data_IF_200546344901
#
_entry.id   IF_200546344901
#
_cell.length_a   1.000
_cell.length_b   1.000
_cell.length_c   1.000
_cell.angle_alpha   90.00
_cell.angle_beta   90.00
_cell.angle_gamma   90.00
#
_symmetry.space_group_name_H-M   'P 1'
#
loop_
_entity.id
_entity.type
_entity.pdbx_description
1 polymer ?
#
# COMPACT_ATOMS: atom_id res chain seq x y z
N UNK A 1 10.32 -28.18 39.72
CA UNK A 1 10.46 -27.15 39.36
C UNK A 1 10.64 -26.00 38.26
N UNK A 2 10.52 -26.80 36.69
CA UNK A 2 10.23 -26.42 35.74
C UNK A 2 8.89 -26.03 35.15
N UNK A 3 8.13 -26.71 35.22
CA UNK A 3 6.74 -26.80 34.79
C UNK A 3 5.93 -26.03 35.32
N UNK A 4 6.92 -24.98 36.64
CA UNK A 4 6.14 -24.22 37.49
C UNK A 4 6.67 -22.71 36.76
N UNK A 5 8.21 -22.67 36.86
CA UNK A 5 8.85 -21.76 35.77
C UNK A 5 8.00 -21.35 34.51
N UNK A 6 8.00 -22.66 34.08
CA UNK A 6 6.84 -22.14 32.14
C UNK A 6 5.48 -21.69 32.66
N UNK A 7 4.86 -22.19 33.29
CA UNK A 7 3.72 -21.83 33.70
C UNK A 7 3.66 -20.14 34.32
N UNK A 8 4.94 -19.47 35.64
CA UNK A 8 4.78 -18.16 35.47
C UNK A 8 5.29 -17.46 34.34
N UNK A 9 6.57 -18.24 33.68
CA UNK A 9 6.39 -17.55 32.23
C UNK A 9 5.62 -17.19 30.93
N UNK A 10 4.53 -18.48 30.89
CA UNK A 10 3.72 -18.34 30.34
C UNK A 10 2.80 -17.29 30.86
N UNK A 11 2.34 -17.12 32.05
CA UNK A 11 1.07 -16.55 32.86
C UNK A 11 2.19 -14.98 32.76
N UNK A 12 3.38 -14.77 33.05
CA UNK A 12 3.68 -12.98 32.45
C UNK A 12 3.87 -12.83 31.53
N UNK A 13 4.10 -13.73 30.39
CA UNK A 13 3.84 -13.27 29.02
C UNK A 13 2.22 -13.23 28.62
N UNK A 14 1.53 -14.01 29.48
CA UNK A 14 0.04 -13.50 29.39
C UNK A 14 -0.55 -12.12 30.37
N UNK A 15 0.29 -11.49 30.86
CA UNK A 15 0.32 -10.51 31.71
C UNK A 15 1.15 -9.12 30.99
N UNK A 16 1.81 -9.35 29.88
CA UNK A 16 2.93 -8.45 29.52
C UNK A 16 1.94 -8.16 27.97
N UNK A 17 1.42 -8.58 27.49
CA UNK A 17 0.11 -9.10 26.49
C UNK A 17 -0.63 -8.58 26.65
N UNK A 18 -1.31 -8.99 27.85
CA UNK A 18 -2.58 -8.54 28.00
C UNK A 18 -2.93 -7.22 28.56
N UNK A 19 -1.88 -6.55 28.92
CA UNK A 19 -2.73 -4.82 29.12
C UNK A 19 -2.98 -4.00 27.57
N UNK A 20 -2.70 -4.39 26.31
CA UNK A 20 -3.01 -4.25 25.78
C UNK A 20 -4.10 -4.56 24.42
N UNK A 21 -4.49 -6.31 24.72
CA UNK A 21 -5.46 -6.92 24.02
C UNK A 21 -6.49 -7.74 24.91
N UNK A 22 -6.90 -7.22 25.47
CA UNK A 22 -8.00 -7.21 26.65
C UNK A 22 -9.60 -6.88 26.41
N UNK A 23 -9.16 -6.74 24.50
CA UNK A 23 -10.50 -6.13 23.99
C UNK A 23 -11.29 -7.68 23.70
N UNK A 24 -12.40 -7.74 24.68
CA UNK A 24 -12.63 -8.78 24.39
C UNK A 24 -14.14 -8.74 23.12
N UNK A 25 -13.32 -9.64 22.04
CA UNK A 25 -13.77 -9.35 20.55
C UNK A 25 -15.27 -9.92 20.58
N UNK A 26 -15.41 -10.65 21.33
CA UNK A 26 -16.91 -11.39 21.21
C UNK A 26 -17.61 -10.54 22.12
N UNK A 27 -17.56 -9.39 22.33
CA UNK A 27 -18.56 -8.43 23.06
C UNK A 27 -18.51 -7.43 21.53
N UNK A 28 -17.53 -7.21 21.02
CA UNK A 28 -17.65 -5.84 19.97
C UNK A 28 -17.65 -6.68 18.96
N UNK A 29 -18.45 -6.83 18.05
CA UNK A 29 -18.87 -6.87 16.61
C UNK A 29 -18.28 -6.65 15.51
N UNK A 30 -17.81 -6.87 14.70
CA UNK A 30 -17.13 -6.00 13.63
C UNK A 30 -17.99 -5.37 12.78
N UNK A 31 -17.25 -4.04 12.35
CA UNK A 31 -17.90 -3.05 11.77
C UNK A 31 -18.38 -2.19 12.64
N UNK A 32 -18.65 -2.27 14.27
CA UNK A 32 -19.57 -1.75 15.01
C UNK A 32 -19.73 -0.02 14.68
N UNK A 33 -20.82 0.16 14.42
CA UNK A 33 -21.27 1.43 14.00
C UNK A 33 -20.94 2.99 15.59
N UNK A 34 -20.10 3.17 15.33
CA UNK A 34 -19.74 4.99 16.11
C UNK A 34 -20.60 5.59 16.18
N UNK A 35 -21.01 6.03 14.79
CA UNK A 35 -21.59 7.36 14.85
C UNK A 35 -22.90 6.96 13.60
N UNK A 36 -23.98 7.19 13.34
CA UNK A 36 -25.28 7.39 12.41
C UNK A 36 -26.03 8.71 11.91
N UNK A 37 -25.18 8.89 11.25
CA UNK A 37 -25.68 10.66 10.63
C UNK A 37 -26.96 10.70 10.10
N UNK A 38 -27.47 9.76 10.14
CA UNK A 38 -28.96 9.58 9.80
C UNK A 38 -30.04 9.92 11.62
N UNK A 39 -29.47 9.74 12.18
CA UNK A 39 -29.94 9.57 13.57
C UNK A 39 -28.78 9.87 14.40
N UNK A 40 -27.96 10.58 14.56
CA UNK A 40 -27.09 11.01 15.81
C UNK A 40 -27.08 12.58 15.98
N UNK A 41 -27.70 13.45 16.69
CA UNK A 41 -28.00 14.92 16.34
C UNK A 41 -26.90 15.44 17.59
N UNK A 42 -26.21 14.63 17.71
CA UNK A 42 -25.26 15.19 19.21
C UNK A 42 -23.69 15.69 18.96
N UNK A 43 -23.39 14.73 17.62
CA UNK A 43 -22.03 14.90 17.33
C UNK A 43 -21.39 16.98 17.20
N UNK A 44 -20.53 17.01 17.85
CA UNK A 44 -20.26 18.45 17.98
C UNK A 44 -19.30 18.49 16.45
N UNK A 45 -19.27 19.50 15.61
CA UNK A 45 -18.38 19.60 14.57
C UNK A 45 -18.23 21.25 14.54
N UNK A 46 -16.76 21.38 13.71
CA UNK A 46 -16.56 22.89 13.22
C UNK A 46 -16.11 22.40 11.37
N UNK A 47 -16.83 23.96 10.95
CA UNK A 47 -16.46 23.44 9.26
C UNK A 47 -15.44 24.88 9.14
N UNK A 48 -14.91 24.28 7.65
CA UNK A 48 -14.51 25.62 6.86
C UNK A 48 -14.34 25.09 5.62
N UNK A 49 -15.04 26.16 5.37
CA UNK A 49 -14.96 26.52 3.30
C UNK A 49 -16.05 25.07 2.97
N UNK A 50 -16.51 25.40 3.69
CA UNK A 50 -18.23 24.57 3.85
C UNK A 50 -19.42 25.54 3.31
N UNK A 51 -20.25 25.32 1.49
CA UNK A 51 -21.40 25.89 1.76
C UNK A 51 -22.51 26.03 2.56
N UNK A 52 -22.94 24.34 2.82
CA UNK A 52 -23.72 23.88 3.57
C UNK A 52 -24.14 22.78 3.82
N UNK A 53 -24.15 22.54 5.09
CA UNK A 53 -24.64 20.48 5.64
C UNK A 53 -26.61 20.84 6.16
N UNK A 54 -26.56 19.47 5.67
CA UNK A 54 -28.30 19.53 5.35
C UNK A 54 -28.16 17.92 6.06
N UNK A 55 -28.80 17.69 6.80
CA UNK A 55 -29.47 16.25 7.45
C UNK A 55 -30.76 16.25 6.57
N UNK A 56 -30.16 14.61 5.99
CA UNK A 56 -31.07 13.94 5.34
C UNK A 56 -31.43 12.30 5.91
N UNK A 57 -32.41 11.93 5.09
CA UNK A 57 -32.89 10.61 5.11
C UNK A 57 -31.53 9.51 5.06
N UNK A 58 -30.78 10.00 4.76
CA UNK A 58 -29.26 9.14 3.84
C UNK A 58 -27.94 9.38 4.38
N UNK A 59 -28.08 10.53 5.74
CA UNK A 59 -27.01 11.22 6.20
C UNK A 59 -27.00 12.13 6.18
N UNK A 60 -25.46 13.07 6.42
CA UNK A 60 -24.75 14.21 6.47
C UNK A 60 -25.14 14.65 4.67
N UNK A 61 -26.03 15.56 4.64
CA UNK A 61 -25.28 16.02 2.58
C UNK A 61 -24.50 17.30 3.51
N UNK A 62 -23.72 17.58 2.31
CA UNK A 62 -22.53 18.32 2.80
C UNK A 62 -22.18 19.02 1.06
N UNK A 63 -21.69 20.13 0.94
CA UNK A 63 -21.19 21.04 -0.40
C UNK A 63 -20.31 22.15 0.46
N UNK A 64 -19.33 21.10 -0.68
CA UNK A 64 -18.23 22.57 -0.25
C UNK A 64 -18.28 23.94 -1.02
N UNK A 65 -17.69 24.90 -0.73
CA UNK A 65 -17.16 26.34 -1.59
C UNK A 65 -16.12 25.47 -2.58
N UNK A 66 -16.23 26.12 -3.86
CA UNK A 66 -15.35 26.00 -4.65
C UNK A 66 -14.15 27.23 -4.55
N UNK A 67 -13.30 26.25 -5.30
CA UNK A 67 -11.72 27.53 -4.66
C UNK A 67 -10.97 27.89 -2.90
N UNK A 68 -11.56 26.76 -2.18
CA UNK A 68 -11.22 26.77 -0.69
C UNK A 68 -10.91 25.12 -0.50
N UNK A 69 -10.30 25.16 0.68
CA UNK A 69 -10.01 23.78 1.26
C UNK A 69 -10.82 23.98 2.12
N UNK A 70 -11.83 22.82 1.60
CA UNK A 70 -12.82 22.51 2.51
C UNK A 70 -12.60 21.40 3.91
N UNK A 71 -13.07 21.65 5.12
CA UNK A 71 -12.99 20.77 6.11
C UNK A 71 -14.03 20.90 7.30
N UNK A 72 -14.33 19.05 7.38
CA UNK A 72 -15.02 19.31 8.89
C UNK A 72 -14.34 18.43 9.90
N UNK A 73 -14.49 18.97 10.53
CA UNK A 73 -13.47 18.33 12.13
C UNK A 73 -15.20 18.24 13.02
N UNK A 74 -15.27 17.31 13.50
CA UNK A 74 -15.98 16.40 15.02
C UNK A 74 -14.92 16.01 15.89
N UNK A 75 -15.66 16.84 17.00
CA UNK A 75 -15.27 16.52 18.07
C UNK A 75 -16.07 15.01 19.14
N UNK A 76 -14.99 14.41 19.61
CA UNK A 76 -15.40 13.22 20.35
C UNK A 76 -14.59 12.89 21.47
N UNK A 77 -15.33 11.70 22.05
CA UNK A 77 -14.29 11.30 23.04
C UNK A 77 -14.07 9.66 23.11
N UNK A 78 -13.64 9.27 22.09
CA UNK A 78 -13.58 7.55 22.11
C UNK A 78 -12.15 6.89 22.13
N UNK A 79 -12.93 5.19 23.10
CA UNK A 79 -11.30 4.49 23.18
C UNK A 79 -11.65 3.43 22.15
N UNK A 80 -10.20 3.75 20.88
CA UNK A 80 -10.25 3.11 19.85
C UNK A 80 -9.05 2.15 19.87
N UNK A 81 -8.25 1.74 21.47
CA UNK A 81 -7.51 1.20 21.82
C UNK A 81 -7.81 -0.63 21.18
N UNK A 82 -8.93 -1.02 21.19
CA UNK A 82 -9.23 -2.55 20.60
C UNK A 82 -9.42 -2.62 19.41
N UNK A 83 -9.46 -1.37 18.27
CA UNK A 83 -9.63 -1.32 17.09
C UNK A 83 -8.46 -0.94 15.85
N UNK A 84 -8.39 -1.59 15.04
CA UNK A 84 -7.39 -1.35 13.86
C UNK A 84 -7.80 -0.28 12.72
N UNK A 85 -9.19 -0.02 12.91
CA UNK A 85 -9.53 0.75 11.77
C UNK A 85 -10.54 1.84 12.22
N UNK A 86 -10.76 3.11 11.59
CA UNK A 86 -11.66 3.79 11.67
C UNK A 86 -12.39 3.98 10.43
N UNK A 87 -13.31 3.64 9.73
CA UNK A 87 -14.17 3.94 8.38
C UNK A 87 -15.38 4.95 8.87
N UNK A 88 -15.20 5.45 7.44
CA UNK A 88 -16.01 6.38 7.25
C UNK A 88 -16.40 5.98 5.59
N UNK A 89 -17.96 5.96 5.64
CA UNK A 89 -18.94 5.41 4.76
C UNK A 89 -19.13 6.88 4.27
N UNK A 90 -18.76 6.96 2.75
CA UNK A 90 -18.83 8.36 2.19
C UNK A 90 -19.22 7.98 0.87
N UNK A 91 -20.63 8.84 0.45
CA UNK A 91 -21.37 8.77 -1.02
C UNK A 91 -20.70 9.64 -1.87
N UNK A 92 -20.67 9.54 -2.90
CA UNK A 92 -19.77 10.86 -3.42
C UNK A 92 -21.14 11.52 -4.67
N UNK A 93 -21.68 12.30 -4.15
CA UNK A 93 -23.08 12.99 -4.89
C UNK A 93 -22.60 13.86 -5.92
N UNK A 94 -21.40 14.16 -6.51
CA UNK A 94 -20.61 14.65 -7.41
C UNK A 94 -20.99 14.25 -8.48
N UNK A 95 -20.68 15.50 -10.09
CA UNK A 95 -20.54 15.14 -10.88
C UNK A 95 -18.91 14.67 -11.28
N UNK A 96 -18.17 14.34 -10.38
CA UNK A 96 -16.72 14.41 -10.48
C UNK A 96 -16.18 13.53 -9.53
N UNK A 97 -15.07 12.68 -10.12
CA UNK A 97 -14.23 12.28 -8.70
C UNK A 97 -14.17 12.93 -8.28
N UNK A 98 -13.97 12.57 -6.22
CA UNK A 98 -14.02 13.48 -5.47
C UNK A 98 -12.53 12.69 -4.32
N UNK A 99 -11.64 13.69 -4.30
CA UNK A 99 -10.71 13.34 -3.82
C UNK A 99 -11.13 13.52 -2.03
N UNK A 100 -11.17 12.73 -1.25
CA UNK A 100 -10.88 13.11 0.20
C UNK A 100 -9.92 12.71 1.17
N UNK A 101 -9.26 13.65 2.03
CA UNK A 101 -8.28 13.35 3.33
C UNK A 101 -9.35 13.03 4.99
N UNK A 102 -9.06 11.69 5.24
CA UNK A 102 -9.50 11.94 6.49
C UNK A 102 -8.27 11.44 7.48
N UNK A 103 -8.68 12.28 8.84
CA UNK A 103 -7.29 12.21 9.96
C UNK A 103 -8.42 12.07 11.58
N UNK A 104 -7.72 11.39 12.16
CA UNK A 104 -7.89 10.77 13.42
C UNK A 104 -6.98 11.33 14.24
N UNK A 105 -7.05 12.03 15.22
CA UNK A 105 -6.67 12.56 16.49
C UNK A 105 -6.70 12.78 17.80
N UNK A 106 -6.01 12.64 18.41
CA UNK A 106 -6.18 12.41 20.28
C UNK A 106 -5.23 13.02 20.55
N UNK A 107 -5.26 12.89 22.05
CA UNK A 107 -4.44 13.79 23.30
C UNK A 107 -3.09 12.59 23.71
N UNK A 108 -1.76 13.10 23.64
CA UNK A 108 -0.77 12.23 24.44
C UNK A 108 -0.39 12.84 25.33
N UNK A 109 -0.58 12.21 27.07
CA UNK A 109 0.08 13.13 27.75
C UNK A 109 1.33 13.35 27.91
N UNK A 110 2.27 12.39 27.31
CA UNK A 110 3.63 12.19 27.66
C UNK A 110 4.46 13.96 26.00
N UNK A 111 3.24 14.13 25.38
CA UNK A 111 3.77 14.68 24.28
C UNK A 111 2.86 16.59 24.10
N UNK A 112 3.68 17.04 24.11
CA UNK A 112 3.07 18.61 23.83
C UNK A 112 1.78 18.73 22.21
N UNK A 113 2.49 17.88 21.52
CA UNK A 113 1.45 17.86 20.20
C UNK A 113 1.75 16.13 19.48
N UNK A 114 0.86 15.96 18.56
CA UNK A 114 0.39 14.38 17.91
C UNK A 114 0.57 14.76 16.53
N UNK A 115 0.95 13.85 16.03
CA UNK A 115 0.07 13.74 14.76
C UNK A 115 -0.81 13.01 14.34
N UNK A 116 -1.35 13.50 13.38
CA UNK A 116 -3.23 12.67 13.25
C UNK A 116 -2.68 11.35 11.99
N UNK A 117 -3.14 10.74 12.80
CA UNK A 117 -3.88 9.15 11.72
C UNK A 117 -4.17 9.53 10.65
N UNK A 118 -3.69 10.01 9.19
CA UNK A 118 -4.37 10.54 8.35
C UNK A 118 -4.37 9.42 6.96
N UNK A 119 -5.94 9.10 6.13
CA UNK A 119 -5.69 8.43 5.26
C UNK A 119 -6.17 9.61 3.86
N UNK A 120 -5.60 8.71 2.93
CA UNK A 120 -5.99 9.65 1.30
C UNK A 120 -7.09 9.02 0.32
N UNK A 121 -7.77 9.10 0.07
CA UNK A 121 -8.93 8.42 -0.72
C UNK A 121 -9.27 8.72 -1.91
N UNK A 122 -10.07 8.37 -3.06
CA UNK A 122 -10.68 9.27 -4.20
C UNK A 122 -11.89 8.24 -4.73
N UNK A 123 -13.03 8.50 -4.54
CA UNK A 123 -14.19 8.30 -4.70
C UNK A 123 -14.58 8.90 -5.92
N UNK A 124 -15.47 7.54 -6.96
CA UNK A 124 -15.86 7.91 -8.23
C UNK A 124 -17.33 8.85 -7.94
N UNK A 125 -17.39 8.99 -9.10
CA UNK A 125 -18.82 9.89 -9.15
C UNK A 125 -19.78 8.85 -9.05
N UNK A 126 -20.71 8.98 -7.93
CA UNK A 126 -21.94 8.25 -7.56
C UNK A 126 -22.18 6.90 -6.50
N UNK A 127 -20.24 6.75 -6.60
CA UNK A 127 -19.81 5.96 -5.68
C UNK A 127 -20.09 5.80 -4.56
N UNK A 128 -20.55 4.81 -3.43
CA UNK A 128 -20.61 4.97 -1.77
C UNK A 128 -19.26 4.13 -1.85
N UNK A 129 -18.28 4.82 -1.18
CA UNK A 129 -17.28 3.85 -0.37
C UNK A 129 -17.12 4.19 1.21
N UNK A 130 -16.46 2.89 1.69
CA UNK A 130 -16.09 3.27 2.99
C UNK A 130 -14.49 3.00 3.19
N UNK A 131 -14.08 4.11 3.50
CA UNK A 131 -12.47 4.79 3.94
C UNK A 131 -12.45 4.70 4.43
N UNK A 132 -10.81 3.61 4.80
CA UNK A 132 -10.62 3.24 6.25
C UNK A 132 -9.14 3.75 6.47
N UNK A 133 -9.35 4.31 8.10
CA UNK A 133 -8.26 4.68 8.68
C UNK A 133 -7.79 3.73 9.62
N UNK A 134 -6.29 3.58 9.53
CA UNK A 134 -5.64 2.97 10.09
C UNK A 134 -4.83 3.11 11.22
N UNK A 135 -5.51 2.60 12.78
CA UNK A 135 -5.39 3.04 13.93
C UNK A 135 -3.72 2.64 14.44
N UNK A 136 -2.84 3.25 14.30
CA UNK A 136 -1.59 2.98 14.71
C UNK A 136 -1.27 3.16 16.49
N UNK A 137 -0.87 2.72 16.78
CA UNK A 137 -0.42 2.64 18.09
C UNK A 137 0.82 3.49 18.62
N UNK A 138 0.35 4.33 19.21
CA UNK A 138 2.04 5.28 19.75
C UNK A 138 2.82 4.03 20.61
N UNK A 139 4.25 4.52 19.91
CA UNK A 139 5.16 4.23 20.72
C UNK A 139 5.11 4.12 22.08
N UNK A 140 5.43 5.24 22.37
CA UNK A 140 5.25 5.11 24.12
C UNK A 140 4.33 4.25 25.39
N UNK A 141 3.26 3.79 24.21
CA UNK A 141 2.72 3.33 25.15
C UNK A 141 2.85 1.36 24.98
N UNK A 142 3.82 0.95 23.94
CA UNK A 142 4.13 -0.18 23.37
C UNK A 142 5.63 -0.35 22.93
N UNK A 143 6.43 -0.15 24.27
CA UNK A 143 7.80 -0.11 23.61
C UNK A 143 8.79 -0.86 24.12
N UNK A 144 7.68 -2.32 25.24
CA UNK A 144 8.37 -3.23 25.12
C UNK A 144 8.45 -4.42 24.03
N UNK A 145 6.89 -4.10 23.31
CA UNK A 145 6.33 -4.75 21.93
C UNK A 145 7.28 -4.36 20.70
N UNK A 146 7.10 -2.94 20.36
CA UNK A 146 8.50 -2.70 19.57
C UNK A 146 10.07 -3.11 19.41
N UNK A 147 10.28 -3.37 21.07
CA UNK A 147 11.48 -3.49 21.33
C UNK A 147 11.76 -5.02 21.10
N UNK A 148 10.94 -5.85 21.22
CA UNK A 148 11.06 -7.26 20.89
C UNK A 148 10.41 -7.44 19.20
N UNK A 149 9.80 -6.79 18.54
CA UNK A 149 9.42 -6.56 17.16
C UNK A 149 10.87 -6.21 15.94
N UNK A 150 11.39 -5.38 16.70
CA UNK A 150 12.67 -5.02 16.20
C UNK A 150 14.02 -6.21 16.58
N UNK A 151 13.79 -7.24 17.49
CA UNK A 151 14.22 -7.77 17.72
C UNK A 151 14.15 -9.37 16.51
N UNK A 152 13.11 -10.00 16.67
CA UNK A 152 12.44 -10.79 16.18
C UNK A 152 12.35 -10.26 13.93
N UNK A 153 12.20 -8.96 13.90
CA UNK A 153 12.68 -8.70 12.60
C UNK A 153 13.30 -7.85 12.31
N UNK A 154 15.03 -8.15 12.71
CA UNK A 154 16.10 -7.25 12.77
C UNK A 154 16.22 -5.95 10.99
N UNK A 155 16.58 -4.87 11.12
CA UNK A 155 15.91 -4.16 9.94
C UNK A 155 15.44 -4.33 8.92
N UNK A 156 13.65 -4.66 9.16
CA UNK A 156 13.06 -4.42 8.84
C UNK A 156 12.47 -3.15 8.89
N UNK A 157 11.79 -2.25 7.76
CA UNK A 157 11.81 -0.90 7.54
C UNK A 157 9.50 -1.08 8.42
N UNK A 158 8.84 -2.41 8.50
CA UNK A 158 7.64 -2.38 9.12
C UNK A 158 7.57 -3.71 9.26
N UNK A 159 7.08 -4.17 9.86
CA UNK A 159 6.22 -5.53 10.47
C UNK A 159 5.28 -6.26 9.94
N UNK A 160 5.44 -7.75 9.89
CA UNK A 160 4.12 -8.42 9.06
C UNK A 160 2.57 -7.65 9.35
N UNK A 161 1.67 -7.84 8.57
CA UNK A 161 0.57 -7.66 9.16
C UNK A 161 0.13 -6.61 9.38
N UNK A 162 1.06 -5.38 8.79
CA UNK A 162 0.64 -3.74 8.91
C UNK A 162 1.01 -3.49 10.47
N UNK A 163 1.66 -4.48 11.37
CA UNK A 163 2.48 -3.99 12.49
C UNK A 163 3.17 -2.74 12.33
N UNK A 164 2.94 -1.31 13.08
CA UNK A 164 3.56 -0.33 13.01
C UNK A 164 3.21 0.57 13.88
N UNK A 165 4.70 1.31 13.97
CA UNK A 165 4.13 2.16 15.36
C UNK A 165 4.78 4.04 14.83
N UNK A 166 3.97 4.68 15.00
CA UNK A 166 4.82 6.34 14.74
C UNK A 166 4.29 6.85 16.39
N UNK A 167 4.61 7.68 16.32
CA UNK A 167 4.53 8.99 17.31
C UNK A 167 3.34 10.13 17.25
N UNK A 168 2.46 8.79 17.46
CA UNK A 168 0.80 9.57 17.39
C UNK A 168 0.47 9.68 18.90
N UNK A 169 -0.79 9.81 19.03
CA UNK A 169 -1.68 10.13 20.01
C UNK A 169 -2.06 8.17 20.88
N UNK A 170 -2.66 8.59 22.36
CA UNK A 170 -2.46 7.10 22.94
C UNK A 170 -4.56 7.15 22.19
N UNK A 171 -4.72 5.78 21.96
CA UNK A 171 -5.95 5.28 20.99
C UNK A 171 -7.52 5.38 22.28
N UNK A 172 -6.55 5.37 23.72
CA UNK A 172 -7.65 5.15 24.56
C UNK A 172 -8.21 6.67 24.63
N UNK A 173 -7.96 7.86 24.13
CA UNK A 173 -7.73 9.30 24.24
C UNK A 173 -8.38 10.25 22.47
N UNK A 174 -8.76 9.81 22.11
CA UNK A 174 -9.44 10.13 20.94
C UNK A 174 -9.91 10.82 20.40
N UNK A 175 -9.59 12.59 20.36
CA UNK A 175 -10.30 13.57 20.71
C UNK A 175 -11.30 14.01 19.80
N UNK A 176 -11.30 13.50 18.60
CA UNK A 176 -11.76 13.43 17.08
C UNK A 176 -11.20 13.18 15.74
N UNK A 177 -12.08 13.33 14.95
CA UNK A 177 -11.62 12.78 13.55
C UNK A 177 -12.30 13.86 12.50
N UNK A 178 -11.47 14.20 11.42
CA UNK A 178 -12.22 15.27 10.36
C UNK A 178 -11.64 14.56 8.53
N UNK A 179 -12.50 14.72 8.09
CA UNK A 179 -12.95 14.65 6.55
C UNK A 179 -12.66 16.34 5.73
N UNK A 180 -11.52 16.00 4.77
CA UNK A 180 -11.04 17.01 4.38
C UNK A 180 -11.01 17.14 2.54
N UNK A 181 -11.68 17.67 2.12
CA UNK A 181 -11.61 18.10 0.32
C UNK A 181 -10.86 18.81 0.03
N UNK A 182 -9.45 19.12 -0.53
CA UNK A 182 -8.49 19.62 -0.90
C UNK A 182 -9.66 20.76 -1.85
N UNK A 183 -8.76 21.98 -2.31
CA UNK A 183 -9.20 22.81 -3.22
C UNK A 183 -9.70 22.03 -4.84
N UNK A 184 -10.77 22.95 -4.91
CA UNK A 184 -11.24 22.58 -6.34
C UNK A 184 -12.36 23.84 -6.74
N UNK A 185 -11.74 23.56 -8.00
CA UNK A 185 -12.50 24.79 -9.07
C UNK A 185 -14.20 24.72 -9.11
N UNK A 186 -14.90 23.51 -8.81
CA UNK A 186 -16.36 22.86 -8.07
C UNK A 186 -16.40 23.00 -7.11
N UNK A 187 -17.89 23.74 -6.74
CA UNK A 187 -18.31 22.71 -5.74
C UNK A 187 -18.56 21.41 -5.77
N UNK A 188 -18.01 20.53 -4.57
CA UNK A 188 -18.28 19.02 -4.50
C UNK A 188 -19.50 18.79 -3.38
N UNK A 189 -19.67 17.45 -4.09
CA UNK A 189 -21.38 17.68 -2.85
C UNK A 189 -20.97 15.86 -2.46
N UNK A 190 -20.87 15.60 -1.28
CA UNK A 190 -20.96 14.02 -0.60
C UNK A 190 -22.32 14.60 0.48
N UNK A 191 -22.42 12.86 0.69
CA UNK A 191 -23.16 12.56 2.25
C UNK A 191 -22.03 11.53 2.46
N UNK A 192 -22.09 12.40 3.90
CA UNK A 192 -21.05 11.40 5.00
C UNK A 192 -22.67 10.14 5.34
N UNK A 193 -22.07 9.07 5.75
CA UNK A 193 -23.35 7.90 5.95
C UNK A 193 -23.17 7.73 7.36
N UNK A 194 -21.91 6.54 7.67
CA UNK A 194 -21.51 6.32 9.16
C UNK A 194 -20.23 6.24 8.94
N UNK A 195 -20.09 6.56 10.45
CA UNK A 195 -18.81 6.17 11.34
C UNK A 195 -18.50 5.15 11.75
N UNK A 196 -17.26 3.77 11.39
CA UNK A 196 -17.19 2.74 12.06
C UNK A 196 -16.09 2.34 12.49
N UNK A 197 -16.06 1.70 13.76
CA UNK A 197 -15.21 0.49 13.98
C UNK A 197 -14.68 -0.69 13.81
N UNK A 198 -13.46 -1.10 13.09
CA UNK A 198 -13.14 -2.47 12.67
C UNK A 198 -12.33 -2.63 13.33
N UNK A 199 -12.23 -4.50 13.28
CA UNK A 199 -11.57 -5.35 14.06
C UNK A 199 -9.90 -6.05 12.98
N UNK A 200 -8.65 -6.05 13.39
CA UNK A 200 -7.91 -6.64 11.81
C UNK A 200 -8.85 -7.22 11.33
N UNK A 201 -8.50 -7.53 10.13
CA UNK A 201 -8.81 -8.53 9.29
C UNK A 201 -8.57 -9.85 9.07
N UNK A 202 -7.25 -9.71 9.78
CA UNK A 202 -6.93 -10.73 9.89
C UNK A 202 -6.02 -10.83 11.43
N UNK A 203 -6.22 -11.64 11.83
CA UNK A 203 -5.63 -11.66 13.52
C UNK A 203 -4.03 -12.19 12.98
N UNK A 204 -3.24 -11.30 13.89
CA UNK A 204 -1.81 -11.29 13.59
C UNK A 204 -1.44 -12.62 13.95
N UNK A 205 -0.82 -13.62 13.03
CA UNK A 205 -0.29 -15.03 13.44
C UNK A 205 1.11 -14.69 14.59
N UNK A 206 1.69 -13.62 14.02
CA UNK A 206 2.68 -13.46 14.45
C UNK A 206 2.59 -13.39 16.18
N UNK A 207 1.42 -12.45 16.53
CA UNK A 207 0.80 -12.24 17.58
C UNK A 207 0.29 -13.49 18.48
N UNK A 208 0.01 -14.87 17.83
CA UNK A 208 -0.95 -15.23 18.19
C UNK A 208 -0.09 -16.25 18.31
N UNK A 209 0.64 -17.07 17.58
CA UNK A 209 1.23 -17.70 17.77
C UNK A 209 2.99 -17.53 17.12
N UNK A 210 4.34 -17.17 17.82
CA UNK A 210 5.23 -16.53 17.34
C UNK A 210 6.10 -17.74 16.43
N UNK A 211 5.90 -18.87 17.28
CA UNK A 211 7.01 -20.08 16.52
C UNK A 211 6.24 -20.42 15.11
N UNK A 212 5.08 -20.36 15.44
CA UNK A 212 4.29 -20.92 14.29
C UNK A 212 4.28 -20.29 12.89
N UNK A 213 4.66 -18.74 13.02
CA UNK A 213 4.84 -17.58 12.55
C UNK A 213 6.08 -17.85 11.33
N UNK A 214 6.96 -18.35 12.21
CA UNK A 214 7.90 -18.50 11.10
C UNK A 214 8.79 -19.72 10.62
N UNK A 215 9.32 -19.85 9.48
CA UNK A 215 9.39 -19.06 8.33
C UNK A 215 7.89 -18.30 7.74
N UNK A 216 8.54 -16.66 7.39
CA UNK A 216 6.98 -16.26 6.76
C UNK A 216 6.82 -15.99 5.34
N UNK A 217 8.28 -16.47 4.86
CA UNK A 217 8.70 -16.21 3.43
C UNK A 217 8.57 -17.26 3.00
N UNK A 218 8.51 -17.90 1.58
CA UNK A 218 7.69 -19.05 1.07
C UNK A 218 9.80 -19.36 0.19
N UNK A 219 9.72 -20.48 -0.59
CA UNK A 219 10.28 -20.86 -1.18
C UNK A 219 10.79 -20.34 -2.57
N UNK A 220 9.58 -19.08 -2.69
CA UNK A 220 9.93 -18.13 -3.99
C UNK A 220 10.13 -16.48 -3.70
N UNK A 221 10.39 -16.79 -2.55
CA UNK A 221 10.98 -15.33 -1.71
C UNK A 221 8.97 -14.22 -1.78
N UNK A 222 7.86 -14.82 -1.47
CA UNK A 222 7.01 -14.47 -1.18
C UNK A 222 6.54 -14.59 0.33
N UNK A 223 5.14 -13.51 0.82
CA UNK A 223 4.58 -13.79 2.44
C UNK A 223 3.86 -15.21 1.99
N UNK A 224 3.47 -15.93 2.75
CA UNK A 224 3.44 -17.52 3.20
C UNK A 224 1.78 -17.55 3.36
N UNK A 225 1.55 -16.22 4.12
CA UNK A 225 0.04 -16.43 4.65
C UNK A 225 -0.67 -15.13 3.84
N UNK A 226 -0.73 -14.66 3.06
CA UNK A 226 -1.80 -14.24 2.16
C UNK A 226 -1.68 -14.71 0.38
N UNK A 227 -2.43 -15.37 -0.19
CA UNK A 227 -2.87 -15.32 -1.71
C UNK A 227 -3.24 -14.15 -2.07
N UNK A 228 -3.00 -13.80 -3.80
CA UNK A 228 -3.43 -12.71 -3.77
C UNK A 228 -3.03 -13.29 -5.92
N UNK A 229 -3.19 -12.70 -6.39
CA UNK A 229 -3.47 -13.25 -7.91
C UNK A 229 -2.19 -13.10 -8.82
N UNK A 230 -2.02 -14.11 -8.79
CA UNK A 230 -0.02 -14.09 -9.56
C UNK A 230 0.89 -14.64 -8.28
N UNK A 231 0.46 -15.16 -7.59
CA UNK A 231 1.10 -15.79 -6.58
C UNK A 231 1.68 -17.31 -7.00
N UNK A 232 3.12 -17.26 -7.04
CA UNK A 232 3.84 -18.61 -7.68
C UNK A 232 3.20 -19.55 -6.42
N UNK A 233 2.54 -20.68 -6.85
CA UNK A 233 2.61 -21.93 -6.09
C UNK A 233 3.65 -23.21 -6.23
N UNK A 234 3.77 -23.02 -7.69
CA UNK A 234 5.15 -24.43 -8.44
C UNK A 234 5.66 -23.68 -9.27
N UNK A 235 6.29 -24.49 -9.90
CA UNK A 235 7.52 -24.34 -10.87
C UNK A 235 7.24 -24.46 -11.93
N UNK A 236 5.19 -25.33 -12.32
CA UNK A 236 5.00 -24.91 -13.79
C UNK A 236 3.87 -24.13 -13.78
N UNK A 237 3.93 -22.97 -12.53
CA UNK A 237 3.11 -21.88 -13.09
C UNK A 237 3.93 -21.07 -14.23
N UNK A 238 5.52 -21.08 -13.30
CA UNK A 238 6.34 -20.43 -13.78
C UNK A 238 6.58 -20.28 -15.38
N UNK A 239 6.18 -21.82 -16.19
CA UNK A 239 6.67 -21.99 -17.15
C UNK A 239 4.99 -21.79 -18.36
N UNK A 240 3.86 -22.13 -17.18
CA UNK A 240 2.70 -21.77 -18.00
C UNK A 240 2.36 -20.11 -18.54
N UNK A 241 3.38 -19.41 -17.52
CA UNK A 241 3.28 -17.91 -17.61
C UNK A 241 3.80 -17.26 -18.78
N UNK A 242 4.51 -17.97 -19.05
CA UNK A 242 5.15 -17.76 -20.13
C UNK A 242 4.48 -17.73 -21.58
N UNK A 243 3.28 -19.09 -21.82
CA UNK A 243 2.93 -19.06 -22.89
C UNK A 243 1.66 -17.85 -22.80
N UNK A 244 1.10 -17.89 -21.31
CA UNK A 244 -0.29 -16.85 -21.41
C UNK A 244 0.75 -15.13 -21.83
N UNK A 245 2.08 -14.97 -21.58
CA UNK A 245 2.41 -13.73 -21.82
C UNK A 245 2.45 -13.91 -23.00
N UNK A 246 2.98 -14.82 -23.59
CA UNK A 246 3.58 -15.10 -25.38
C UNK A 246 2.09 -14.58 -25.73
N UNK A 247 1.03 -15.23 -25.61
CA UNK A 247 -0.20 -15.21 -26.16
C UNK A 247 -1.03 -14.11 -26.06
N UNK A 248 -0.78 -13.02 -24.97
CA UNK A 248 -0.99 -12.01 -24.65
C UNK A 248 -0.06 -10.94 -25.62
N UNK A 249 0.94 -10.68 -25.40
CA UNK A 249 1.76 -9.91 -26.22
C UNK A 249 1.80 -9.91 -27.86
N UNK A 250 1.50 -11.34 -28.59
CA UNK A 250 0.82 -11.35 -29.87
C UNK A 250 -0.48 -10.63 -29.84
N UNK A 251 -1.40 -10.92 -28.95
CA UNK A 251 -2.55 -10.30 -28.68
C UNK A 251 -2.56 -8.61 -28.97
N UNK A 252 -1.37 -8.19 -28.12
CA UNK A 252 -1.37 -6.36 -27.70
C UNK A 252 -0.28 -6.34 -28.26
N UNK A 253 0.12 -5.72 -29.59
CA UNK A 253 1.71 -5.81 -29.76
C UNK A 253 2.13 -3.94 -29.64
N UNK A 254 2.99 -3.83 -29.89
CA UNK A 254 3.32 -2.15 -29.81
C UNK A 254 2.41 -1.58 -31.14
N UNK A 255 2.21 -0.38 -31.16
CA UNK A 255 1.04 0.78 -31.62
C UNK A 255 1.70 0.65 -32.92
N UNK A 256 0.88 1.12 -33.99
CA UNK A 256 1.47 0.61 -35.62
C UNK A 256 1.80 2.20 -35.68
N UNK A 257 1.61 2.82 -35.19
CA UNK A 257 1.80 5.08 -35.52
C UNK A 257 3.66 5.08 -34.63
N UNK A 258 4.06 3.89 -34.45
CA UNK A 258 5.61 3.98 -34.05
C UNK A 258 6.07 3.31 -34.48
N UNK A 259 7.73 4.13 -35.07
CA UNK A 259 8.79 3.73 -35.50
C UNK A 259 9.77 2.92 -34.42
N UNK A 260 10.20 1.70 -34.80
CA UNK A 260 11.68 1.19 -33.81
C UNK A 260 11.81 1.88 -33.07
N UNK A 261 11.83 3.06 -32.67
CA UNK A 261 12.97 3.99 -31.47
C UNK A 261 11.41 4.55 -30.78
N UNK A 262 10.06 4.42 -31.01
CA UNK A 262 8.65 5.21 -30.56
C UNK A 262 8.76 6.41 -31.51
N UNK A 263 9.14 6.96 -32.03
CA UNK A 263 8.67 8.22 -32.64
C UNK A 263 7.34 7.80 -33.60
N UNK A 264 7.09 8.86 -33.41
CA UNK A 264 5.27 9.22 -33.94
C UNK A 264 5.27 9.16 -35.51
N UNK A 265 4.92 8.22 -36.15
CA UNK A 265 5.28 7.88 -37.80
C UNK A 265 3.73 8.84 -38.55
N UNK A 266 3.08 9.40 -37.92
CA UNK A 266 1.91 10.47 -38.45
C UNK A 266 2.59 11.57 -38.11
N UNK A 267 3.12 11.94 -36.96
CA UNK A 267 3.92 13.34 -37.08
C UNK A 267 4.77 14.31 -38.30
N UNK A 268 5.08 15.04 -38.35
CA UNK A 268 6.25 16.09 -39.16
C UNK A 268 7.44 15.16 -39.03
N UNK A 269 8.51 14.56 -39.99
CA UNK A 269 9.33 14.30 -40.06
C UNK A 269 10.53 14.88 -40.18
N UNK A 270 11.50 14.81 -38.96
CA UNK A 270 12.49 16.03 -39.40
C UNK A 270 13.58 15.64 -40.32
N UNK A 271 15.09 15.91 -40.58
CA UNK A 271 16.12 15.72 -40.49
C UNK A 271 16.57 14.23 -39.37
N UNK A 272 16.98 13.29 -40.01
CA UNK A 272 17.36 12.19 -39.17
C UNK A 272 18.86 12.10 -38.56
N UNK A 273 19.30 12.07 -37.44
CA UNK A 273 20.89 12.64 -37.27
C UNK A 273 21.40 11.16 -36.83
N UNK A 274 20.98 9.94 -36.06
CA UNK A 274 21.19 8.67 -35.84
C UNK A 274 21.13 8.38 -34.80
N UNK A 275 20.65 9.54 -33.82
CA UNK A 275 20.79 9.89 -32.53
C UNK A 275 19.46 10.28 -32.02
N UNK A 276 19.10 10.64 -30.57
CA UNK A 276 17.84 11.38 -30.15
C UNK A 276 18.74 12.87 -29.82
N UNK A 277 17.58 13.47 -30.45
CA UNK A 277 18.02 15.20 -29.42
C UNK A 277 16.70 16.13 -29.71
N UNK A 278 17.36 17.69 -28.52
CA UNK A 278 15.85 18.13 -28.63
C UNK A 278 16.16 19.36 -29.68
N UNK A 279 15.09 19.67 -30.42
CA UNK A 279 14.69 20.68 -30.92
C UNK A 279 13.35 21.40 -30.56
N UNK A 280 13.45 22.85 -30.86
CA UNK A 280 12.50 23.83 -30.81
C UNK A 280 11.51 23.59 -32.35
N UNK A 281 10.17 23.60 -32.52
CA UNK A 281 9.79 23.18 -33.40
C UNK A 281 8.28 24.42 -33.19
N UNK A 282 7.86 25.05 -33.88
CA UNK A 282 6.53 25.59 -33.87
C UNK A 282 6.71 26.28 -32.17
N UNK A 283 8.10 27.25 -31.59
CA UNK A 283 7.71 27.75 -30.34
C UNK A 283 7.81 26.38 -29.44
N UNK A 284 7.92 25.18 -29.52
CA UNK A 284 7.51 24.03 -28.33
C UNK A 284 9.22 23.41 -28.68
N UNK A 285 9.56 22.89 -27.11
CA UNK A 285 10.47 21.99 -27.48
C UNK A 285 10.37 20.35 -27.69
N UNK A 286 10.94 20.02 -28.50
CA UNK A 286 10.43 18.07 -28.70
C UNK A 286 11.96 17.41 -28.48
N UNK A 287 11.69 16.28 -28.31
CA UNK A 287 12.19 15.49 -28.87
C UNK A 287 12.04 14.70 -30.19
N UNK A 288 13.49 14.76 -30.62
CA UNK A 288 13.10 14.11 -32.02
C UNK A 288 14.05 12.61 -31.90
N UNK A 289 13.80 11.72 -32.59
CA UNK A 289 14.19 10.10 -32.42
C UNK A 289 15.24 10.14 -33.54
N UNK A 290 16.19 9.17 -33.66
CA UNK A 290 17.61 9.25 -34.25
C UNK A 290 17.20 9.25 -35.75
N UNK A 291 15.65 8.26 -36.05
CA UNK A 291 14.83 8.87 -37.83
C UNK A 291 14.51 9.97 -38.15
N UNK A 292 14.20 11.01 -37.02
CA UNK A 292 13.79 12.42 -36.87
C UNK A 292 12.06 12.46 -36.84
N UNK A 293 11.63 11.68 -36.06
CA UNK A 293 10.52 11.34 -36.03
C UNK A 293 10.22 12.40 -34.73
N UNK A 294 8.91 13.04 -34.20
CA UNK A 294 8.74 13.12 -32.98
C UNK A 294 8.78 12.22 -32.06
N UNK A 295 9.32 12.52 -30.94
CA UNK A 295 9.47 11.71 -29.67
C UNK A 295 8.66 12.32 -28.70
N UNK A 296 7.73 11.48 -27.61
CA UNK A 296 7.04 12.28 -26.97
C UNK A 296 7.72 10.35 -25.93
N UNK A 297 8.36 11.05 -24.73
CA UNK A 297 9.22 10.25 -23.98
C UNK A 297 8.03 10.23 -22.46
N UNK A 298 7.55 8.71 -22.92
CA UNK A 298 6.40 7.74 -22.00
C UNK A 298 7.04 6.79 -21.74
N UNK A 299 7.44 6.40 -19.96
CA UNK A 299 8.05 5.21 -19.65
C UNK A 299 7.88 5.02 -18.03
N UNK A 300 8.41 3.78 -17.40
CA UNK A 300 9.16 3.83 -16.11
C UNK A 300 10.16 3.46 -15.73
N UNK A 301 10.73 3.91 -14.99
CA UNK A 301 11.54 3.67 -13.81
C UNK A 301 12.00 1.92 -13.38
N UNK A 302 13.03 2.25 -13.65
CA UNK A 302 13.29 0.28 -13.13
C UNK A 302 12.90 -0.97 -14.52
N UNK A 303 12.44 -0.52 -15.35
CA UNK A 303 11.76 -1.33 -15.78
C UNK A 303 13.01 -2.33 -16.43
N UNK A 304 12.67 -4.25 -16.79
CA UNK A 304 13.50 -4.86 -16.90
C UNK A 304 14.39 -5.12 -15.36
N UNK A 305 14.03 -4.12 -13.94
CA UNK A 305 15.26 -5.19 -12.94
C UNK A 305 14.35 -5.93 -12.83
N UNK A 306 15.25 -6.99 -12.17
CA UNK A 306 15.59 -8.59 -11.75
C UNK A 306 15.77 -8.60 -10.32
N UNK A 307 17.14 -7.80 -10.65
CA UNK A 307 18.81 -8.03 -9.31
C UNK A 307 18.47 -7.43 -8.05
N UNK A 308 16.95 -7.56 -7.48
CA UNK A 308 16.55 -6.75 -6.39
C UNK A 308 17.29 -8.00 -4.78
N UNK A 309 17.53 -7.16 -4.43
CA UNK A 309 18.60 -7.74 -3.71
C UNK A 309 17.70 -8.11 -2.22
N UNK A 310 17.80 -9.57 -1.59
CA UNK A 310 16.93 -9.36 0.24
C UNK A 310 17.68 -9.79 0.53
N UNK A 311 18.25 -8.81 1.80
CA UNK A 311 19.07 -9.18 2.89
C UNK A 311 18.60 -10.23 3.60
N UNK A 312 19.69 -11.14 4.61
CA UNK A 312 19.90 -12.52 4.84
C UNK A 312 20.07 -12.48 6.18
N UNK A 313 21.18 -11.54 6.66
CA UNK A 313 22.18 -11.60 7.65
C UNK A 313 20.99 -11.42 8.63
N UNK A 314 21.19 -11.86 9.86
CA UNK A 314 20.24 -12.32 10.85
C UNK A 314 19.25 -12.65 10.62
N UNK A 315 18.29 -12.89 9.34
CA UNK A 315 17.06 -13.18 9.04
C UNK A 315 16.57 -14.40 8.32
N UNK A 316 17.76 -15.49 8.60
CA UNK A 316 17.55 -16.78 8.07
C UNK A 316 16.38 -17.77 8.73
N UNK A 317 16.12 -17.20 9.78
CA UNK A 317 14.77 -17.78 10.25
C UNK A 317 13.56 -17.17 9.40
N UNK A 318 13.43 -16.15 8.55
CA UNK A 318 12.69 -15.84 7.77
C UNK A 318 12.11 -16.29 6.70
N UNK A 319 12.89 -17.46 6.00
CA UNK A 319 12.76 -18.09 4.93
C UNK A 319 12.72 -19.10 5.17
N UNK A 320 11.38 -20.14 4.46
CA UNK A 320 11.43 -21.50 4.49
C UNK A 320 12.62 -22.02 3.58
N UNK A 321 12.65 -21.45 2.65
CA UNK A 321 14.52 -22.15 2.12
C UNK A 321 15.41 -21.32 1.44
N UNK A 322 16.51 -21.18 2.06
CA UNK A 322 17.81 -20.50 2.13
C UNK A 322 18.42 -21.46 1.45
N UNK A 323 18.69 -21.75 0.84
CA UNK A 323 19.58 -22.84 0.22
C UNK A 323 21.68 -22.24 0.78
N UNK A 324 22.47 -23.81 1.10
CA UNK A 324 23.72 -23.22 1.06
C UNK A 324 24.29 -22.49 0.49
N UNK A 325 25.34 -20.97 1.10
CA UNK A 325 26.13 -20.47 -0.30
C UNK A 325 27.02 -21.62 -0.53
N UNK A 326 27.42 -22.21 -0.12
CA UNK A 326 28.47 -23.40 -0.94
C UNK A 326 27.81 -24.28 -1.55
N UNK A 327 26.26 -24.32 -1.88
CA UNK A 327 25.67 -24.79 -3.17
C UNK A 327 26.22 -24.54 -4.69
N UNK A 328 26.32 -25.11 -5.11
CA UNK A 328 26.83 -25.06 -6.19
C UNK A 328 26.01 -24.62 -7.38
N UNK A 329 24.58 -25.22 -7.18
CA UNK A 329 23.57 -24.61 -7.80
C UNK A 329 22.97 -22.94 -7.48
N UNK A 330 23.08 -22.70 -6.23
CA UNK A 330 22.42 -21.93 -5.75
C UNK A 330 23.21 -20.62 -5.22
N UNK A 331 25.14 -21.19 -5.56
CA UNK A 331 26.10 -19.59 -5.04
C UNK A 331 25.34 -18.92 -6.16
N UNK A 332 25.40 -18.36 -7.31
CA UNK A 332 25.14 -17.61 -8.52
C UNK A 332 24.17 -16.33 -7.84
N UNK A 333 23.02 -16.70 -7.29
CA UNK A 333 21.92 -16.32 -6.19
C UNK A 333 22.53 -15.25 -5.34
N UNK A 334 23.66 -15.65 -4.34
CA UNK A 334 24.39 -15.53 -3.24
C UNK A 334 25.24 -13.99 -3.95
N UNK A 335 24.90 -12.32 -3.43
CA UNK A 335 26.01 -11.43 -3.32
C UNK A 335 25.98 -11.15 -2.05
N UNK A 336 27.67 -10.54 -1.75
CA UNK A 336 27.76 -10.73 0.06
C UNK A 336 26.28 -11.28 1.09
N UNK A 337 26.04 -10.42 1.79
CA UNK A 337 24.65 -10.86 2.97
C UNK A 337 23.55 -10.34 2.10
N UNK A 338 23.49 -10.79 1.19
CA UNK A 338 21.91 -10.65 0.32
C UNK A 338 21.33 -12.22 -0.39
N UNK A 339 20.37 -12.06 -0.73
CA UNK A 339 20.03 -13.43 -1.76
C UNK A 339 18.99 -12.80 -2.76
N UNK A 340 19.07 -13.05 -4.03
CA UNK A 340 18.54 -12.85 -4.96
C UNK A 340 17.14 -13.71 -5.79
N UNK A 341 15.86 -13.51 -5.28
CA UNK A 341 14.96 -14.63 -5.31
C UNK A 341 14.31 -13.95 -6.83
N UNK A 342 14.35 -12.85 -7.14
CA UNK A 342 14.03 -12.67 -8.28
C UNK A 342 14.63 -13.32 -9.23
N UNK A 343 16.38 -13.70 -9.21
CA UNK A 343 17.16 -13.95 -10.22
C UNK A 343 16.75 -15.82 -10.18
N UNK A 344 16.47 -15.93 -9.09
CA UNK A 344 15.86 -17.62 -9.05
C UNK A 344 14.63 -17.84 -9.63
N UNK A 345 14.03 -16.90 -9.29
CA UNK A 345 12.54 -17.06 -9.92
C UNK A 345 12.87 -17.16 -11.22
N UNK A 346 13.20 -16.20 -11.80
CA UNK A 346 13.76 -16.09 -13.68
C UNK A 346 14.49 -16.90 -14.37
N UNK A 347 15.43 -17.25 -13.43
CA UNK A 347 16.01 -18.49 -13.91
C UNK A 347 15.42 -19.65 -14.17
N UNK A 348 14.37 -19.91 -12.84
CA UNK A 348 13.48 -21.43 -13.31
C UNK A 348 12.32 -20.92 -14.05
N UNK A 349 12.29 -19.73 -14.44
CA UNK A 349 11.07 -19.32 -15.58
C UNK A 349 11.79 -19.50 -17.13
N UNK A 350 13.06 -18.82 -17.20
CA UNK A 350 13.43 -18.86 -18.79
C UNK A 350 14.84 -19.40 -18.93
N UNK A 351 15.76 -20.48 -17.67
CA UNK A 351 16.43 -21.09 -17.87
C UNK A 351 17.81 -19.82 -17.63
N UNK A 352 19.07 -20.77 -17.55
CA UNK A 352 20.46 -20.14 -17.07
C UNK A 352 20.90 -18.66 -17.75
N UNK A 353 20.12 -18.50 -19.35
CA UNK A 353 20.68 -17.47 -19.48
C UNK A 353 19.25 -15.84 -20.12
N UNK A 354 18.94 -15.94 -18.42
CA UNK A 354 17.58 -15.39 -17.93
C UNK A 354 17.65 -13.41 -18.65
N UNK A 355 18.75 -12.85 -18.49
CA UNK A 355 18.49 -11.70 -18.77
C UNK A 355 18.24 -11.41 -20.53
N UNK A 356 18.42 -11.77 -21.46
CA UNK A 356 18.28 -11.71 -22.87
C UNK A 356 16.60 -12.07 -22.90
N UNK A 357 15.84 -13.10 -22.80
CA UNK A 357 14.75 -13.29 -22.31
C UNK A 357 13.88 -12.33 -21.88
N UNK A 358 14.30 -12.04 -20.22
CA UNK A 358 13.33 -11.36 -19.29
C UNK A 358 13.46 -9.60 -19.98
N UNK A 359 14.70 -9.25 -20.49
CA UNK A 359 14.52 -7.96 -20.97
C UNK A 359 14.15 -7.98 -22.27
N UNK A 360 13.88 -8.20 -23.17
CA UNK A 360 12.92 -8.71 -24.31
C UNK A 360 11.76 -9.06 -24.52
N UNK A 361 11.35 -9.88 -23.21
CA UNK A 361 9.80 -9.30 -23.20
C UNK A 361 9.55 -8.21 -22.10
N UNK A 362 10.12 -7.78 -21.00
CA UNK A 362 9.81 -6.24 -20.42
C UNK A 362 9.83 -5.30 -21.70
N UNK A 363 10.46 -5.32 -22.33
CA UNK A 363 10.81 -3.95 -23.43
C UNK A 363 9.32 -4.55 -24.63
N UNK A 364 8.97 -6.00 -25.02
CA UNK A 364 7.57 -6.21 -25.67
C UNK A 364 6.38 -5.35 -24.42
N UNK A 365 6.65 -6.03 -23.61
CA UNK A 365 5.15 -5.33 -22.34
C UNK A 365 5.17 -4.20 -22.42
N UNK A 366 6.30 -3.43 -22.63
CA UNK A 366 6.17 -1.83 -22.36
C UNK A 366 5.99 -1.28 -23.75
N UNK A 367 6.21 -1.94 -24.98
CA UNK A 367 5.86 -1.36 -26.32
C UNK A 367 4.15 -1.52 -25.81
N UNK A 368 3.70 -2.56 -25.44
CA UNK A 368 2.27 -3.69 -25.86
C UNK A 368 1.31 -2.33 -24.54
N UNK A 369 2.00 -1.78 -23.70
CA UNK A 369 1.23 -0.85 -22.97
C UNK A 369 1.21 0.62 -22.93
N UNK A 370 2.02 0.87 -24.02
CA UNK A 370 2.44 2.09 -24.95
C UNK A 370 3.52 3.30 -24.12
N UNK A 371 4.16 1.89 -23.87
CA UNK A 371 5.24 3.18 -23.26
C UNK A 371 6.77 2.74 -24.15
N UNK A 372 7.57 3.60 -23.89
CA UNK A 372 8.79 4.05 -25.25
C UNK A 372 10.20 4.15 -24.19
N UNK A 373 10.04 4.58 -23.38
CA UNK A 373 11.42 4.69 -22.44
C UNK A 373 11.51 4.01 -21.42
N UNK A 374 12.38 3.58 -20.97
CA UNK A 374 13.29 3.26 -19.47
C UNK A 374 13.82 3.22 -18.82
N UNK A 375 13.43 3.55 -17.71
CA UNK A 375 14.63 4.71 -16.83
C UNK A 375 15.39 3.62 -15.81
#
# INVERSE_FOLDING_TARGET
>A
MEKLIILLYLLILKSFFGQSLNCDYPKYPDGQVIYDFKSDDDLKYKSVGIKSIVKTKEGMKITTEKGTNSKIIFSCNLDLSCWSYLAFTLENNSNSKLRVNTSVFGENKNRKWTKPLTGIYWIKENEILEVNNLLLPDYSTRKTLYKQLHKDFPNMRGFPEGISFVNSFDLRSVTGFDIEFPTSEFEQIFTLKKVRAHKPSISPTYISDKEGFFPFIDQYGQYKYLDWRGKIKNDNQLKTQILIEDKDLLSNPSSKEWNKYGGFLKGPRHQGTGHFRVEKIDGKWWFLDPDGYLFWSNGVNSAGRFEIPTPIKNREHFFEFLPSRNDSIYRKYYRRNEFYFGYLILDKKYGSTVQKPYLKRSILRMKSWGLNTMG
#
